data_IF_805702118284
#
_entry.id   IF_805702118284
#
_cell.length_a   1.000
_cell.length_b   1.000
_cell.length_c   1.000
_cell.angle_alpha   90.00
_cell.angle_beta   90.00
_cell.angle_gamma   90.00
#
_symmetry.space_group_name_H-M   'P 1'
#
loop_
_entity.id
_entity.type
_entity.pdbx_description
1 polymer ?
#
# COMPACT_ATOMS: atom_id res chain seq x y z
N UNK A 1 -28.48 9.16 -0.35
CA UNK A 1 -26.91 8.50 -0.38
C UNK A 1 -26.13 7.73 -1.73
N UNK A 2 -26.59 7.01 -2.14
CA UNK A 2 -26.79 6.10 -3.56
C UNK A 2 -26.53 6.96 -4.80
N UNK A 3 -27.09 8.42 -5.00
CA UNK A 3 -26.98 9.21 -6.12
C UNK A 3 -25.47 9.58 -5.70
N UNK A 4 -25.19 10.13 -4.66
CA UNK A 4 -23.89 11.02 -3.98
C UNK A 4 -22.70 10.17 -4.54
N UNK A 5 -22.81 8.57 -4.07
CA UNK A 5 -21.89 7.35 -4.83
C UNK A 5 -21.26 7.61 -5.79
N UNK A 6 -22.71 7.21 -7.06
CA UNK A 6 -23.03 6.79 -7.85
C UNK A 6 -21.94 7.85 -8.75
N UNK A 7 -22.08 9.40 -8.84
CA UNK A 7 -21.88 10.52 -8.97
C UNK A 7 -20.52 10.79 -9.01
N UNK A 8 -19.94 10.38 -7.98
CA UNK A 8 -18.82 10.62 -6.78
C UNK A 8 -17.96 9.90 -7.89
N UNK A 9 -18.21 8.32 -7.68
CA UNK A 9 -17.76 7.63 -8.69
C UNK A 9 -17.31 7.42 -10.06
N UNK A 10 -18.18 8.01 -10.60
CA UNK A 10 -18.12 8.55 -11.99
C UNK A 10 -17.46 9.85 -12.87
N UNK A 11 -17.32 10.42 -11.38
CA UNK A 11 -16.42 11.77 -11.75
C UNK A 11 -15.25 11.64 -11.46
N UNK A 12 -14.91 10.82 -9.90
CA UNK A 12 -13.35 10.34 -9.92
C UNK A 12 -12.66 9.53 -11.05
N UNK A 13 -13.66 8.52 -11.50
CA UNK A 13 -13.08 7.83 -12.50
C UNK A 13 -13.08 8.51 -14.09
N UNK A 14 -13.30 9.75 -14.05
CA UNK A 14 -13.02 10.30 -15.39
C UNK A 14 -11.97 11.63 -14.94
N UNK A 15 -11.92 12.08 -13.66
CA UNK A 15 -11.02 13.13 -12.92
C UNK A 15 -11.04 13.58 -11.38
N UNK A 16 -9.97 12.87 -10.70
CA UNK A 16 -10.39 13.58 -9.41
C UNK A 16 -10.56 14.64 -8.81
N UNK A 17 -9.89 15.84 -9.24
CA UNK A 17 -10.39 16.69 -9.66
C UNK A 17 -11.60 17.47 -9.50
N UNK A 18 -12.64 16.34 -10.71
CA UNK A 18 -13.51 16.79 -10.48
C UNK A 18 -14.83 15.80 -9.36
N UNK A 19 -14.39 14.74 -9.08
CA UNK A 19 -15.16 14.06 -8.09
C UNK A 19 -14.92 14.96 -6.77
N UNK A 20 -13.45 15.46 -6.47
CA UNK A 20 -13.47 16.41 -5.29
C UNK A 20 -14.67 17.69 -5.45
N UNK A 21 -14.21 17.94 -6.47
CA UNK A 21 -15.38 18.98 -6.35
C UNK A 21 -16.72 19.21 -6.66
N UNK A 22 -17.23 17.99 -7.04
CA UNK A 22 -18.41 17.69 -6.87
C UNK A 22 -19.14 17.26 -5.17
N UNK A 23 -17.86 16.88 -4.40
CA UNK A 23 -18.00 16.65 -2.93
C UNK A 23 -18.13 17.82 -2.49
N UNK A 24 -17.54 18.64 -2.87
CA UNK A 24 -17.72 20.26 -2.30
C UNK A 24 -18.71 20.46 -2.28
N UNK A 25 -19.17 20.94 -3.66
CA UNK A 25 -20.48 21.49 -4.13
C UNK A 25 -21.49 21.08 -3.02
N UNK A 26 -21.27 19.65 -2.77
CA UNK A 26 -22.80 19.02 -2.31
C UNK A 26 -22.28 18.96 -0.79
N UNK A 27 -21.63 20.16 0.02
CA UNK A 27 -20.97 20.24 1.41
C UNK A 27 -20.56 18.76 1.91
N UNK A 28 -20.06 17.97 1.17
CA UNK A 28 -19.24 16.49 1.73
C UNK A 28 -18.13 17.01 2.08
N UNK A 29 -16.84 17.80 1.56
CA UNK A 29 -15.94 18.58 1.81
C UNK A 29 -16.15 19.90 2.25
N UNK A 30 -15.61 20.45 3.06
CA UNK A 30 -15.19 21.62 3.67
C UNK A 30 -14.54 22.69 2.43
N UNK A 31 -15.48 23.61 2.24
CA UNK A 31 -14.48 24.35 1.06
C UNK A 31 -13.34 25.38 1.54
N UNK A 32 -12.66 24.77 2.66
CA UNK A 32 -10.93 25.50 2.90
C UNK A 32 -10.02 24.29 2.34
N UNK A 33 -9.40 24.36 1.33
CA UNK A 33 -8.84 23.83 1.27
C UNK A 33 -7.19 24.26 2.47
N UNK A 34 -7.06 23.35 3.32
CA UNK A 34 -6.74 22.14 2.97
C UNK A 34 -7.02 20.77 3.50
N UNK A 35 -8.28 20.85 4.06
CA UNK A 35 -8.57 19.72 4.94
C UNK A 35 -9.37 18.44 4.21
N UNK A 36 -9.20 18.16 2.71
CA UNK A 36 -9.26 17.47 2.48
C UNK A 36 -8.82 15.95 2.17
N UNK A 37 -7.77 15.71 3.47
CA UNK A 37 -6.96 15.17 3.76
C UNK A 37 -7.62 13.81 4.51
N UNK A 38 -8.31 14.48 5.33
CA UNK A 38 -9.44 13.57 5.86
C UNK A 38 -10.44 12.94 5.40
N UNK A 39 -11.07 13.42 4.43
CA UNK A 39 -11.86 12.64 3.50
C UNK A 39 -10.98 12.26 2.14
N UNK A 40 -10.10 12.40 1.65
CA UNK A 40 -9.29 11.13 1.11
C UNK A 40 -9.01 9.98 1.86
N UNK A 41 -9.00 9.79 2.75
CA UNK A 41 -8.81 9.06 3.85
C UNK A 41 -9.80 8.42 4.00
N UNK A 42 -11.05 8.48 3.91
CA UNK A 42 -12.55 7.87 4.38
C UNK A 42 -12.86 7.17 2.83
N UNK A 43 -12.41 8.14 1.94
CA UNK A 43 -12.85 7.47 0.58
C UNK A 43 -11.53 6.30 0.23
N UNK A 44 -10.77 6.12 0.37
CA UNK A 44 -9.86 5.30 0.40
C UNK A 44 -10.25 3.83 0.98
N UNK A 45 -11.46 4.03 2.54
CA UNK A 45 -11.73 2.89 2.88
C UNK A 45 -13.03 2.37 2.02
N UNK A 46 -13.50 3.19 0.78
CA UNK A 46 -14.68 2.49 0.40
C UNK A 46 -14.57 2.32 -0.76
N UNK A 47 -13.32 2.97 -1.43
CA UNK A 47 -13.44 2.88 -2.88
C UNK A 47 -12.91 1.54 -3.42
N UNK A 48 -12.92 1.00 -4.73
CA UNK A 48 -12.56 0.20 -5.32
C UNK A 48 -11.31 0.00 -5.44
N UNK A 49 -9.88 -0.71 -5.94
CA UNK A 49 -9.23 -0.76 -5.91
C UNK A 49 -8.29 0.18 -7.25
N UNK A 50 -8.89 0.29 -8.15
CA UNK A 50 -8.33 0.64 -9.44
C UNK A 50 -8.60 2.72 -8.62
N UNK A 51 -9.70 2.98 -8.24
CA UNK A 51 -9.94 3.97 -7.98
C UNK A 51 -9.11 4.35 -6.64
N UNK A 52 -8.79 3.79 -5.56
CA UNK A 52 -7.50 3.83 -4.93
C UNK A 52 -6.26 4.30 -5.50
N UNK A 53 -5.95 3.52 -6.18
CA UNK A 53 -4.58 4.06 -7.54
C UNK A 53 -4.65 5.06 -7.64
N UNK A 54 -5.69 5.55 -8.24
CA UNK A 54 -5.94 7.17 -9.27
C UNK A 54 -5.60 8.08 -7.77
N UNK A 55 -6.85 7.79 -6.89
CA UNK A 55 -6.59 8.71 -5.74
C UNK A 55 -5.67 9.21 -4.72
N UNK A 56 -4.93 7.98 -4.96
CA UNK A 56 -3.41 8.32 -4.07
C UNK A 56 -2.83 8.74 -5.08
N UNK A 57 -2.44 8.18 -6.85
CA UNK A 57 -1.47 9.02 -7.13
C UNK A 57 -1.96 10.91 -7.22
N UNK A 58 -2.91 10.90 -7.28
CA UNK A 58 -3.24 12.60 -7.14
C UNK A 58 -3.03 12.89 -5.84
N UNK A 59 -3.11 12.37 -5.11
CA UNK A 59 -2.60 12.89 -3.75
C UNK A 59 -0.82 13.28 -3.58
N UNK A 60 -0.48 12.24 -4.45
CA UNK A 60 1.16 12.20 -4.86
C UNK A 60 1.26 12.98 -5.50
N UNK A 61 0.90 13.44 -6.57
CA UNK A 61 1.25 14.38 -7.77
C UNK A 61 1.84 15.56 -6.80
N UNK A 62 3.01 16.27 -7.61
CA UNK A 62 3.89 17.36 -7.35
C UNK A 62 3.07 18.74 -7.27
N UNK A 63 2.36 18.56 -7.81
CA UNK A 63 1.64 20.03 -8.11
C UNK A 63 0.26 20.33 -6.83
N UNK A 64 0.34 19.32 -5.89
CA UNK A 64 -0.55 18.90 -4.58
C UNK A 64 0.68 19.87 -3.86
N UNK A 65 -0.57 20.95 -2.75
CA UNK A 65 0.15 21.62 -1.71
C UNK A 65 0.86 20.47 -0.56
N UNK A 66 2.14 21.20 0.01
CA UNK A 66 2.33 20.01 0.91
C UNK A 66 1.56 19.85 2.14
N UNK A 67 1.04 20.70 2.77
CA UNK A 67 -0.35 20.81 3.72
C UNK A 67 -0.97 19.65 3.69
N UNK A 68 -1.56 20.00 2.65
CA UNK A 68 -2.65 18.96 2.12
C UNK A 68 -2.23 17.37 1.72
N UNK A 69 -0.79 17.03 1.94
CA UNK A 69 0.20 15.84 1.68
C UNK A 69 -0.17 15.52 3.98
N UNK A 70 0.40 16.04 4.13
CA UNK A 70 0.72 16.05 5.56
C UNK A 70 -0.95 15.72 6.44
N UNK A 71 -1.88 16.54 5.83
CA UNK A 71 -3.05 15.93 6.60
C UNK A 71 -4.04 14.31 5.95
N UNK A 72 -3.39 13.97 4.84
CA UNK A 72 -3.38 13.10 4.51
C UNK A 72 -3.01 11.90 5.13
N UNK A 73 -1.71 12.13 5.95
CA UNK A 73 -1.30 10.91 6.70
C UNK A 73 -1.26 10.94 7.69
N UNK A 74 -2.05 12.81 8.25
CA UNK A 74 -2.02 12.46 10.04
C UNK A 74 -3.04 11.58 10.43
N UNK A 75 -3.98 10.89 10.22
CA UNK A 75 -4.95 9.98 10.45
C UNK A 75 -4.36 8.57 10.92
N UNK A 76 -2.93 8.38 9.73
CA UNK A 76 -2.29 6.82 9.77
C UNK A 76 -1.54 7.61 10.98
N UNK A 77 -1.71 6.34 12.16
CA UNK A 77 -1.45 5.96 13.27
C UNK A 77 0.23 4.91 12.89
N UNK A 78 1.38 5.76 13.13
CA UNK A 78 2.10 5.34 12.49
C UNK A 78 3.14 5.39 14.00
N UNK A 79 2.37 5.05 15.15
CA UNK A 79 3.34 4.32 16.47
C UNK A 79 3.21 3.57 16.00
N UNK A 80 4.50 3.15 15.35
CA UNK A 80 5.46 1.43 15.34
C UNK A 80 6.14 1.36 16.06
N UNK A 81 6.85 0.26 16.17
CA UNK A 81 7.96 -0.26 16.58
C UNK A 81 9.39 -0.02 16.01
N UNK A 82 9.20 0.52 14.79
CA UNK A 82 10.29 0.93 13.80
C UNK A 82 9.72 1.65 12.88
N UNK A 83 10.72 1.90 12.00
CA UNK A 83 10.31 2.74 10.68
C UNK A 83 9.64 1.29 9.69
N UNK A 84 10.63 0.01 9.82
CA UNK A 84 9.69 -0.51 8.90
C UNK A 84 8.35 -1.09 9.33
N UNK A 85 8.03 -0.97 10.76
CA UNK A 85 6.63 -1.44 11.19
C UNK A 85 5.78 -0.35 10.82
N UNK A 86 6.45 0.60 10.78
CA UNK A 86 5.92 1.94 9.98
C UNK A 86 5.22 1.53 8.97
N UNK A 87 6.33 1.54 7.99
CA UNK A 87 6.34 1.63 6.67
C UNK A 87 4.98 0.31 6.38
N UNK A 88 5.39 -0.95 6.89
CA UNK A 88 3.91 -2.07 6.81
C UNK A 88 2.74 -1.27 7.33
N UNK A 89 2.42 -0.80 8.06
CA UNK A 89 1.34 -0.24 8.77
C UNK A 89 0.60 0.45 7.41
N UNK A 90 1.82 1.71 7.09
CA UNK A 90 1.31 2.58 5.65
C UNK A 90 1.17 1.67 4.39
N UNK A 91 1.57 0.93 4.08
CA UNK A 91 1.30 -0.47 2.81
C UNK A 91 -0.05 -0.62 2.93
N UNK A 92 -0.49 -0.59 3.97
CA UNK A 92 -1.77 -1.40 4.35
C UNK A 92 -3.03 -0.20 3.68
N UNK A 93 -2.72 0.97 4.09
CA UNK A 93 -3.51 2.20 3.46
C UNK A 93 -2.94 2.51 2.23
N UNK A 94 -2.35 2.34 1.57
CA UNK A 94 -2.12 2.78 0.14
C UNK A 94 -1.75 1.48 -1.13
N UNK A 95 -2.21 1.24 -1.43
CA UNK A 95 -2.66 0.68 -2.55
C UNK A 95 -1.92 -0.02 -3.82
N UNK A 96 -0.33 0.66 -3.60
CA UNK A 96 0.97 0.25 -4.48
C UNK A 96 1.46 0.96 -3.10
N UNK A 97 3.23 0.49 -3.70
CA UNK A 97 4.36 0.98 -3.30
C UNK A 97 4.51 2.28 -3.78
N UNK A 98 5.09 3.42 -2.61
CA UNK A 98 5.08 4.40 -3.05
C UNK A 98 6.33 4.70 -4.64
N UNK A 99 7.34 4.08 -4.50
CA UNK A 99 7.93 3.82 -5.77
C UNK A 99 7.19 3.57 -7.20
N UNK A 100 5.90 3.04 -7.31
CA UNK A 100 4.85 2.84 -8.35
C UNK A 100 4.43 4.32 -8.70
N UNK A 101 4.62 5.43 -7.91
CA UNK A 101 3.59 6.89 -7.97
C UNK A 101 5.06 7.45 -9.04
N UNK A 102 5.79 7.04 -9.29
CA UNK A 102 6.50 8.10 -10.71
C UNK A 102 7.45 8.46 -9.22
N UNK A 103 7.12 10.03 -9.97
CA UNK A 103 7.40 11.47 -9.33
C UNK A 103 7.35 11.71 -8.16
N UNK A 104 6.04 10.83 -7.12
CA UNK A 104 5.40 10.99 -6.30
C UNK A 104 5.45 10.13 -5.74
N UNK A 105 7.19 9.28 -5.45
CA UNK A 105 7.29 8.00 -4.81
C UNK A 105 8.19 8.59 -3.14
N UNK A 106 8.94 9.70 -3.83
CA UNK A 106 9.81 10.83 -3.09
C UNK A 106 8.94 11.51 -1.84
N UNK A 107 7.69 11.78 -2.39
CA UNK A 107 6.76 12.93 -1.59
C UNK A 107 6.12 11.79 -0.44
N UNK A 108 5.95 10.39 -1.49
CA UNK A 108 5.75 9.54 0.22
C UNK A 108 6.10 9.35 1.01
N UNK A 109 7.70 9.21 0.73
CA UNK A 109 8.13 8.21 1.67
C UNK A 109 9.19 9.66 2.43
N UNK A 110 9.11 11.27 2.05
CA UNK A 110 9.26 12.19 2.52
C UNK A 110 8.54 12.57 3.56
N UNK A 111 7.00 12.29 3.50
CA UNK A 111 5.98 12.98 4.46
C UNK A 111 5.85 11.61 5.31
N UNK A 112 5.83 10.24 5.01
CA UNK A 112 6.07 9.42 5.84
C UNK A 112 6.89 9.54 7.08
N UNK A 113 8.11 10.09 6.47
CA UNK A 113 9.16 10.07 7.60
C UNK A 113 8.86 11.27 8.44
N UNK A 114 8.78 12.29 7.63
CA UNK A 114 8.06 13.23 8.51
C UNK A 114 7.21 13.11 9.43
N UNK A 115 5.93 12.18 9.37
CA UNK A 115 4.88 11.68 10.36
C UNK A 115 5.12 10.63 11.06
N UNK A 116 6.51 9.86 10.91
CA UNK A 116 6.86 9.20 11.56
C UNK A 116 8.16 9.51 12.54
N UNK A 117 8.67 10.51 12.55
CA UNK A 117 10.05 11.02 13.20
C UNK A 117 8.60 12.15 14.61
N UNK A 118 7.59 12.84 13.86
CA UNK A 118 6.68 13.41 14.61
C UNK A 118 6.34 12.72 16.01
N UNK A 119 5.55 11.63 15.12
CA UNK A 119 5.08 10.73 16.38
C UNK A 119 5.78 9.62 17.30
N UNK A 120 7.29 9.60 16.48
CA UNK A 120 7.61 8.76 17.46
C UNK A 120 9.40 9.82 18.02
N UNK A 121 9.49 10.65 18.82
CA UNK A 121 10.44 11.61 18.69
C UNK A 121 11.42 10.67 19.65
N UNK A 122 10.88 10.00 21.01
CA UNK A 122 11.69 9.29 21.95
C UNK A 122 12.33 7.86 21.01
N UNK A 123 11.84 7.06 19.78
CA UNK A 123 12.28 5.96 19.03
C UNK A 123 13.36 6.65 18.74
N UNK A 124 13.25 7.90 17.66
CA UNK A 124 14.44 8.53 17.03
C UNK A 124 15.06 9.03 16.92
N UNK A 125 15.54 9.40 18.80
CA UNK A 125 16.47 9.74 19.81
C UNK A 125 17.34 8.20 19.70
N UNK A 126 16.82 7.35 20.44
CA UNK A 126 16.95 5.65 20.31
C UNK A 126 17.84 5.57 19.18
N UNK A 127 17.12 5.64 18.38
CA UNK A 127 17.84 5.47 16.76
C UNK A 127 19.25 6.36 16.01
N UNK A 128 19.31 7.41 16.39
CA UNK A 128 20.39 8.72 16.21
C UNK A 128 21.42 8.21 17.24
N UNK A 129 20.96 7.44 18.34
CA UNK A 129 22.10 7.90 19.42
C UNK A 129 23.69 7.12 18.95
N UNK A 130 24.62 7.51 19.33
CA UNK A 130 26.08 7.18 19.11
C UNK A 130 26.20 5.77 19.53
N UNK A 131 26.45 4.87 18.78
CA UNK A 131 26.69 3.19 19.67
C UNK A 131 28.29 3.54 19.99
N UNK A 132 28.39 3.34 21.15
CA UNK A 132 29.43 4.11 21.91
C UNK A 132 30.14 2.65 22.10
N UNK A 133 30.14 1.32 21.09
CA UNK A 133 31.33 0.39 20.45
C UNK A 133 31.47 1.06 19.13
N UNK A 134 32.35 1.96 19.29
CA UNK A 134 33.80 2.04 18.51
C UNK A 134 34.31 0.82 18.78
N UNK A 135 34.24 -0.25 18.00
CA UNK A 135 35.45 -1.55 18.25
C UNK A 135 36.97 -1.20 17.33
N UNK A 136 36.75 -0.34 16.39
CA UNK A 136 37.57 0.17 15.63
C UNK A 136 38.82 1.73 16.52
N UNK A 137 38.56 1.90 17.52
CA UNK A 137 39.27 2.22 18.67
C UNK A 137 40.86 0.90 18.70
N UNK A 138 41.23 1.39 17.24
CA UNK A 138 42.19 0.64 16.93
C UNK A 138 43.71 1.89 17.87
N UNK A 139 44.12 1.86 18.70
CA UNK A 139 45.87 1.72 19.25
C UNK A 139 46.60 2.73 17.94
N UNK A 140 46.00 3.89 17.38
CA UNK A 140 46.69 5.22 17.28
C UNK A 140 47.59 5.68 17.99
N UNK A 141 47.78 5.21 19.47
CA UNK A 141 49.41 5.38 20.12
C UNK A 141 50.65 5.22 19.41
N UNK A 142 50.62 6.24 18.67
CA UNK A 142 52.39 6.01 18.12
C UNK A 142 52.39 7.46 17.44
N UNK A 143 52.05 8.18 17.98
CA UNK A 143 52.69 9.63 17.11
C UNK A 143 52.81 10.40 18.68
N UNK A 144 53.77 10.67 19.35
CA UNK A 144 54.97 11.41 19.97
C UNK A 144 55.20 12.66 19.52
N UNK A 145 54.39 13.80 19.55
CA UNK A 145 54.35 15.26 19.01
C UNK A 145 54.06 16.15 20.73
N UNK A 146 54.56 16.49 21.14
CA UNK A 146 55.37 17.91 21.90
C UNK A 146 54.12 19.20 21.02
N UNK A 147 53.32 19.74 22.38
CA UNK A 147 53.33 20.78 23.43
C UNK A 147 52.97 22.02 22.59
N UNK A 148 51.93 22.79 22.95
CA UNK A 148 51.62 23.71 22.58
C UNK A 148 50.63 24.24 24.31
N UNK A 149 50.46 24.80 24.63
CA UNK A 149 49.61 25.31 25.47
C UNK A 149 48.89 26.44 25.33
N UNK A 150 47.63 26.24 25.30
CA UNK A 150 46.90 27.54 24.76
C UNK A 150 45.52 27.93 25.84
N UNK A 151 45.49 27.79 26.39
CA UNK A 151 44.26 27.96 27.67
C UNK A 151 43.24 29.07 26.91
N UNK A 152 42.33 28.33 26.09
CA UNK A 152 41.24 29.28 25.97
C UNK A 152 39.99 28.69 27.07
N UNK A 153 39.76 29.59 27.73
CA UNK A 153 38.87 29.66 28.69
C UNK A 153 37.83 30.25 28.23
N UNK A 154 36.81 29.56 27.57
CA UNK A 154 35.51 29.73 27.13
C UNK A 154 34.24 29.11 27.62
N UNK A 155 33.72 29.95 28.63
CA UNK A 155 32.49 29.36 29.21
C UNK A 155 31.30 30.06 28.48
N UNK A 156 31.04 29.14 27.51
CA UNK A 156 30.08 29.51 26.04
C UNK A 156 29.06 28.64 27.17
N UNK A 157 27.86 29.37 27.61
CA UNK A 157 26.60 28.46 27.73
C UNK A 157 25.79 28.11 26.55
N UNK A 158 25.86 26.99 26.11
CA UNK A 158 25.62 26.57 24.25
C UNK A 158 24.41 25.71 24.23
N UNK A 159 23.47 25.98 25.28
CA UNK A 159 21.91 25.20 25.71
C UNK A 159 21.03 26.00 24.60
N UNK A 160 21.73 26.88 23.62
CA UNK A 160 20.68 27.03 22.37
C UNK A 160 19.46 26.27 21.71
N UNK A 161 18.11 26.88 21.53
CA UNK A 161 17.32 26.10 21.18
C UNK A 161 17.23 25.60 19.79
N UNK A 162 18.88 25.73 19.13
CA UNK A 162 18.87 25.16 17.58
C UNK A 162 19.13 23.71 17.54
N UNK A 163 19.73 22.96 18.57
CA UNK A 163 19.79 21.81 18.74
C UNK A 163 18.62 20.84 18.02
N UNK A 164 17.61 21.47 18.40
CA UNK A 164 16.01 20.46 18.04
C UNK A 164 16.04 20.58 16.73
N UNK A 165 16.06 21.19 15.76
CA UNK A 165 15.39 21.43 14.06
C UNK A 165 16.43 20.67 13.16
N UNK A 166 17.49 20.45 14.26
CA UNK A 166 18.64 19.78 12.91
C UNK A 166 18.91 18.63 13.51
N UNK A 167 18.25 18.35 14.55
CA UNK A 167 18.28 16.68 15.17
C UNK A 167 16.55 16.12 14.28
N UNK A 168 16.03 17.10 14.00
CA UNK A 168 14.06 16.29 13.59
C UNK A 168 15.18 16.07 12.20
N UNK A 169 15.56 17.68 11.61
CA UNK A 169 16.20 16.76 10.29
C UNK A 169 16.66 15.60 10.23
N UNK A 170 17.85 15.45 10.85
CA UNK A 170 19.12 14.68 10.97
C UNK A 170 17.29 13.03 10.92
N UNK A 171 16.80 13.04 11.69
CA UNK A 171 16.12 12.36 11.55
C UNK A 171 15.47 11.67 10.66
N UNK A 172 14.56 12.65 10.10
CA UNK A 172 14.04 12.58 8.81
C UNK A 172 14.75 12.09 7.55
N UNK A 173 15.64 12.23 7.58
CA UNK A 173 16.58 11.68 6.37
C UNK A 173 17.22 10.50 6.66
N UNK A 174 17.30 10.39 7.30
CA UNK A 174 17.64 8.96 8.23
C UNK A 174 16.76 7.68 7.84
N UNK A 175 15.29 8.34 8.15
CA UNK A 175 14.38 7.54 8.13
C UNK A 175 13.75 7.17 6.76
N UNK A 176 13.73 8.38 6.15
CA UNK A 176 13.92 8.59 4.72
C UNK A 176 14.56 7.87 3.75
N UNK A 177 15.99 7.58 4.11
CA UNK A 177 16.82 6.66 3.04
C UNK A 177 16.63 4.92 3.52
N UNK A 178 16.31 4.92 5.34
CA UNK A 178 15.84 3.53 5.94
C UNK A 178 14.82 2.95 4.97
N UNK A 179 13.57 3.86 4.96
CA UNK A 179 12.53 3.29 3.99
C UNK A 179 12.82 2.51 2.78
N UNK A 180 13.80 3.86 1.62
CA UNK A 180 14.12 3.08 0.31
C UNK A 180 15.06 2.00 0.77
N UNK A 181 15.70 1.96 1.46
CA UNK A 181 16.78 0.81 1.95
C UNK A 181 15.87 -0.56 1.42
N UNK A 182 14.51 -0.64 2.52
CA UNK A 182 14.11 -1.65 3.19
C UNK A 182 12.83 -2.01 1.28
N UNK A 183 12.48 -1.20 1.04
CA UNK A 183 11.76 -1.31 -0.18
C UNK A 183 12.32 -1.98 -1.03
N UNK A 184 13.55 -1.58 -1.36
CA UNK A 184 14.95 -1.91 -2.34
C UNK A 184 15.42 -3.50 -1.90
N UNK A 185 15.34 -3.59 -0.63
CA UNK A 185 15.30 -5.42 -0.08
C UNK A 185 14.61 -6.20 -0.45
N UNK A 186 12.96 -5.36 0.44
CA UNK A 186 12.05 -6.41 -0.27
C UNK A 186 12.12 -6.61 -1.85
N UNK A 187 12.39 -5.57 -2.81
CA UNK A 187 12.45 -6.41 -4.19
C UNK A 187 13.63 -6.92 -4.44
N UNK A 188 14.77 -7.01 -3.77
CA UNK A 188 15.98 -7.82 -4.10
C UNK A 188 15.45 -9.61 -3.75
N UNK A 189 14.92 -9.49 -2.33
CA UNK A 189 14.67 -10.73 -1.95
C UNK A 189 13.40 -11.37 -2.58
N UNK A 190 12.58 -11.12 -3.15
CA UNK A 190 11.33 -11.57 -3.29
C UNK A 190 11.12 -11.37 -4.93
N UNK A 191 12.21 -10.61 -5.79
CA UNK A 191 11.86 -10.67 -7.32
C UNK A 191 12.21 -11.80 -7.74
N UNK A 192 12.32 -12.79 -8.14
CA UNK A 192 12.99 -14.14 -8.88
C UNK A 192 13.83 -14.23 -9.99
N UNK A 193 14.08 -12.38 -10.66
CA UNK A 193 14.20 -12.09 -11.60
C UNK A 193 16.15 -11.94 -10.84
N UNK A 194 15.99 -11.58 -9.76
CA UNK A 194 16.69 -10.62 -9.31
C UNK A 194 17.76 -12.16 -8.58
N UNK A 195 19.19 -12.43 -9.13
CA UNK A 195 20.30 -13.58 -8.45
C UNK A 195 21.69 -12.77 -8.81
N UNK A 196 22.25 -13.33 -8.05
CA UNK A 196 22.27 -13.67 -6.26
C UNK A 196 21.23 -12.86 -5.19
N UNK A 197 20.78 -13.22 -4.65
CA UNK A 197 19.87 -12.54 -3.30
C UNK A 197 20.80 -11.84 -1.98
N UNK A 198 20.70 -10.78 -1.85
CA UNK A 198 21.65 -9.40 -0.83
C UNK A 198 20.78 -10.63 0.70
N UNK A 199 22.51 -11.10 1.12
CA UNK A 199 23.05 -11.39 2.44
C UNK A 199 22.25 -10.24 3.03
N UNK A 200 22.51 -11.01 4.69
CA UNK A 200 22.07 -9.65 5.54
C UNK A 200 23.30 -9.04 6.18
N UNK A 201 24.55 -9.93 5.80
CA UNK A 201 25.76 -9.24 5.70
C UNK A 201 25.89 -8.25 4.45
N UNK A 202 25.53 -8.12 3.90
CA UNK A 202 26.12 -7.28 2.44
C UNK A 202 24.51 -6.15 2.58
N UNK A 203 23.85 -6.30 2.69
CA UNK A 203 22.41 -5.31 3.02
C UNK A 203 23.18 -4.57 3.96
N UNK A 204 23.14 -4.61 5.41
CA UNK A 204 23.96 -4.00 6.25
C UNK A 204 25.19 -3.17 6.29
N UNK A 205 26.38 -3.61 5.71
CA UNK A 205 27.41 -3.20 4.64
C UNK A 205 27.20 -1.91 3.88
N UNK A 206 25.83 -2.54 3.18
CA UNK A 206 25.40 -1.44 1.77
C UNK A 206 24.52 -0.23 2.78
N UNK A 207 24.05 -0.28 3.71
CA UNK A 207 23.10 0.72 4.36
C UNK A 207 24.42 1.56 5.33
N UNK A 208 25.68 1.06 5.85
CA UNK A 208 26.60 1.45 6.63
C UNK A 208 27.44 2.50 5.76
N UNK A 209 27.44 2.48 4.24
CA UNK A 209 28.39 3.24 3.24
C UNK A 209 27.46 4.53 2.93
N UNK A 210 26.16 4.58 3.69
CA UNK A 210 25.11 5.99 3.36
C UNK A 210 25.50 6.73 4.89
N UNK A 211 25.90 7.84 4.61
CA UNK A 211 26.33 8.80 5.71
C UNK A 211 25.32 8.85 7.25
N UNK A 212 24.11 9.14 6.63
CA UNK A 212 23.07 9.10 7.08
C UNK A 212 22.42 7.96 8.09
N UNK A 213 22.63 6.79 7.40
CA UNK A 213 22.46 5.43 8.30
C UNK A 213 23.57 4.45 8.81
N UNK A 214 24.54 5.24 8.88
CA UNK A 214 26.16 5.16 9.63
C UNK A 214 25.65 4.78 11.02
N UNK A 215 24.85 5.96 11.55
CA UNK A 215 25.33 5.61 12.89
C UNK A 215 24.11 4.56 13.58
N UNK A 216 23.34 3.90 12.74
CA UNK A 216 22.35 2.79 13.13
C UNK A 216 23.11 1.57 13.43
N UNK A 217 22.79 0.31 14.45
CA UNK A 217 23.61 -0.54 14.90
C UNK A 217 23.58 -1.63 13.55
N UNK A 218 24.44 -2.70 13.70
CA UNK A 218 24.13 -3.39 12.61
C UNK A 218 23.27 -4.40 12.70
N UNK A 219 23.12 -4.90 14.13
CA UNK A 219 21.53 -5.69 14.43
C UNK A 219 20.77 -4.77 14.03
N UNK A 220 20.37 -3.88 13.79
CA UNK A 220 19.18 -3.13 13.39
C UNK A 220 18.69 -3.52 11.93
N UNK A 221 20.02 -3.68 10.94
CA UNK A 221 19.60 -3.90 9.52
C UNK A 221 19.87 -5.38 9.74
N UNK A 222 20.21 -6.36 10.35
CA UNK A 222 20.21 -7.42 10.39
C UNK A 222 18.67 -8.21 10.91
N UNK A 223 18.30 -7.44 11.58
CA UNK A 223 16.35 -7.51 12.14
C UNK A 223 16.21 -7.04 11.25
N UNK A 224 15.91 -6.03 10.30
CA UNK A 224 15.48 -6.01 9.37
C UNK A 224 15.40 -6.80 8.13
N UNK A 225 16.79 -7.29 7.64
CA UNK A 225 16.83 -8.43 7.06
C UNK A 225 15.95 -9.68 7.24
N UNK A 226 16.08 -10.06 8.62
CA UNK A 226 15.41 -11.16 8.82
C UNK A 226 13.72 -10.95 8.42
N UNK A 227 13.68 -10.17 9.27
CA UNK A 227 11.58 -9.34 8.90
C UNK A 227 11.89 -9.15 7.74
N UNK A 228 11.96 -8.87 6.64
CA UNK A 228 11.87 -8.96 5.69
C UNK A 228 11.94 -10.03 4.75
N UNK A 229 12.84 -11.25 5.14
CA UNK A 229 12.76 -12.32 4.48
C UNK A 229 11.80 -13.26 5.10
N UNK A 230 11.10 -12.92 6.04
CA UNK A 230 10.06 -13.66 7.12
C UNK A 230 8.79 -13.73 6.22
N UNK A 231 8.46 -12.12 6.44
CA UNK A 231 7.81 -11.57 6.07
C UNK A 231 7.50 -10.47 4.74
N UNK A 232 7.40 -11.22 3.63
CA UNK A 232 7.61 -10.15 2.59
C UNK A 232 6.36 -8.38 2.96
N UNK A 233 6.88 -7.16 2.29
CA UNK A 233 6.20 -6.35 2.40
C UNK A 233 4.53 -6.59 1.62
N UNK A 234 3.57 -6.13 2.14
CA UNK A 234 2.37 -6.60 2.05
C UNK A 234 1.86 -5.53 1.79
N UNK A 235 0.67 -4.86 0.45
CA UNK A 235 0.15 -3.91 -0.28
C UNK A 235 -1.64 -4.57 0.30
N UNK A 236 -2.25 -2.87 0.57
CA UNK A 236 -3.46 -3.38 1.31
C UNK A 236 -4.58 -4.66 0.31
N UNK A 237 -4.90 -5.78 0.73
CA UNK A 237 -4.68 -6.45 -0.44
C UNK A 237 -6.34 -6.95 -0.18
N UNK A 238 -7.21 -6.18 0.17
CA UNK A 238 -8.96 -6.20 0.42
C UNK A 238 -9.45 -6.97 -0.25
N UNK A 239 -9.23 -6.75 -1.49
CA UNK A 239 -10.14 -6.83 -3.02
C UNK A 239 -9.63 -7.42 -4.08
N UNK A 240 -9.52 -8.80 -3.92
CA UNK A 240 -8.54 -9.62 -5.17
C UNK A 240 -7.36 -9.80 -5.15
N UNK A 241 -6.46 -10.66 -5.79
CA UNK A 241 -4.95 -10.90 -5.62
C UNK A 241 -4.80 -9.46 -6.70
N UNK A 242 -3.72 -8.22 -6.72
CA UNK A 242 -3.48 -7.50 -7.41
C UNK A 242 -2.37 -7.88 -8.58
N UNK A 243 -3.03 -8.35 -9.77
CA UNK A 243 -2.33 -8.35 -10.45
C UNK A 243 -1.27 -7.21 -11.05
N UNK A 244 0.06 -7.11 -11.02
CA UNK A 244 0.29 -6.10 -11.23
C UNK A 244 0.33 -5.41 -12.18
N UNK A 245 -0.27 -4.22 -12.72
CA UNK A 245 -0.65 -3.80 -14.05
C UNK A 245 0.72 -3.38 -14.52
N UNK A 246 1.12 -4.05 -15.60
CA UNK A 246 2.57 -3.61 -16.46
C UNK A 246 2.16 -2.18 -17.66
N UNK A 247 2.33 -1.64 -17.09
CA UNK A 247 2.04 -0.21 -18.75
C UNK A 247 3.08 -0.06 -19.25
N UNK A 248 3.04 -0.88 -20.74
CA UNK A 248 3.79 -1.21 -21.44
C UNK A 248 3.04 0.28 -22.33
N UNK A 249 4.10 1.13 -22.84
CA UNK A 249 4.10 2.59 -23.52
C UNK A 249 4.40 1.79 -24.93
N UNK A 250 3.28 1.69 -26.08
CA UNK A 250 3.55 1.46 -27.27
C UNK A 250 3.32 2.67 -28.08
N UNK A 251 3.33 3.58 -27.86
CA UNK A 251 2.84 4.82 -28.66
C UNK A 251 1.42 4.90 -29.44
N UNK A 252 0.72 4.03 -29.27
CA UNK A 252 -0.09 3.69 -29.88
C UNK A 252 -1.96 4.33 -29.01
N UNK A 253 -1.25 3.64 -27.71
CA UNK A 253 -2.31 4.18 -26.49
C UNK A 253 -1.81 3.48 -25.34
N UNK A 254 -2.11 3.36 -24.25
CA UNK A 254 -2.17 2.94 -22.86
C UNK A 254 -2.76 1.54 -23.20
N UNK A 255 -2.59 0.70 -23.50
CA UNK A 255 -3.05 -0.74 -23.10
C UNK A 255 -2.80 -0.63 -21.89
N UNK A 256 -3.59 -1.26 -20.91
CA UNK A 256 -3.89 -1.73 -20.01
C UNK A 256 -3.93 -3.55 -19.87
N UNK A 257 -2.87 -4.31 -20.38
CA UNK A 257 -3.37 -5.45 -20.06
C UNK A 257 -3.17 -6.07 -18.82
N UNK A 258 -4.54 -6.76 -18.15
CA UNK A 258 -4.22 -7.38 -17.22
C UNK A 258 -3.25 -8.17 -16.98
N UNK A 259 -2.38 -8.01 -15.92
CA UNK A 259 -1.35 -9.21 -15.78
C UNK A 259 -2.09 -10.20 -15.27
N UNK A 260 -1.88 -10.88 -16.91
CA UNK A 260 -2.06 -12.88 -15.84
C UNK A 260 -0.58 -13.01 -14.84
N UNK A 261 -1.09 -12.60 -13.51
CA UNK A 261 -0.12 -12.92 -12.46
C UNK A 261 0.73 -11.86 -12.45
N UNK A 262 1.05 -11.46 -11.10
CA UNK A 262 2.52 -11.22 -10.58
C UNK A 262 3.09 -12.08 -10.98
N UNK A 263 3.84 -12.72 -11.53
CA UNK A 263 5.15 -13.99 -11.29
C UNK A 263 5.60 -13.97 -10.49
N UNK A 264 5.71 -13.25 -9.57
CA UNK A 264 6.53 -13.52 -8.30
C UNK A 264 5.77 -13.52 -7.11
N UNK A 265 4.75 -14.14 -7.14
CA UNK A 265 3.90 -14.13 -6.05
C UNK A 265 3.11 -15.60 -5.75
N UNK A 266 4.02 -16.68 -6.30
CA UNK A 266 3.45 -17.92 -5.49
C UNK A 266 4.56 -18.44 -4.44
N UNK A 267 3.49 -17.85 -3.53
CA UNK A 267 3.57 -18.84 -1.98
C UNK A 267 2.71 -20.48 -2.54
N UNK A 268 3.27 -21.37 -2.50
CA UNK A 268 2.46 -22.65 -2.24
C UNK A 268 1.62 -22.82 -1.41
N UNK A 269 0.18 -23.28 -1.71
CA UNK A 269 -0.73 -23.65 -1.21
C UNK A 269 -0.01 -24.52 0.09
N UNK A 270 -0.35 -24.89 1.31
CA UNK A 270 0.27 -26.05 2.15
C UNK A 270 -0.02 -27.25 1.86
N UNK A 271 1.09 -28.33 0.91
CA UNK A 271 0.57 -29.10 0.54
C UNK A 271 0.26 -29.92 1.86
N UNK A 272 -1.35 -29.92 1.74
CA UNK A 272 -1.89 -31.64 2.13
C UNK A 272 -1.96 -32.33 1.50
N UNK A 273 -0.46 -33.15 2.10
CA UNK A 273 -0.41 -34.53 1.85
C UNK A 273 0.87 -34.92 2.74
N UNK A 274 0.99 -35.69 3.58
CA UNK A 274 1.01 -36.83 4.07
C UNK A 274 2.54 -37.02 4.92
N UNK A 275 2.86 -36.57 6.10
CA UNK A 275 4.06 -37.26 6.44
C UNK A 275 3.55 -38.70 7.65
N UNK A 276 3.70 -39.90 6.90
CA UNK A 276 3.96 -41.19 7.58
C UNK A 276 3.23 -42.13 6.28
N UNK A 277 3.92 -43.29 6.27
CA UNK A 277 5.40 -43.32 6.43
C UNK A 277 5.56 -45.23 5.99
N UNK A 278 6.73 -45.53 5.72
CA UNK A 278 6.85 -46.91 5.17
C UNK A 278 6.26 -48.45 5.67
N UNK A 279 5.21 -48.69 5.39
CA UNK A 279 4.52 -50.23 5.75
C UNK A 279 3.75 -51.01 4.76
N UNK A 280 4.54 -51.99 4.30
CA UNK A 280 3.73 -53.00 2.96
C UNK A 280 2.73 -53.81 3.65
N UNK A 281 1.65 -54.04 2.66
CA UNK A 281 0.88 -54.85 2.87
C UNK A 281 -0.71 -54.41 2.02
N UNK A 282 -0.77 -55.74 1.02
CA UNK A 282 -1.70 -55.09 0.22
C UNK A 282 -3.10 -55.86 0.81
N UNK A 283 -4.43 -55.00 -0.39
CA UNK A 283 -5.76 -55.63 -1.09
C UNK A 283 -6.51 -55.05 -1.67
N UNK A 284 -7.19 -55.22 -2.84
CA UNK A 284 -7.76 -54.90 -3.36
C UNK A 284 -8.92 -54.04 -3.26
N UNK A 285 -8.96 -52.86 -3.71
CA UNK A 285 -10.62 -51.96 -4.03
C UNK A 285 -11.83 -52.20 -3.35
N UNK A 286 -12.51 -50.87 -2.93
CA UNK A 286 -13.85 -51.13 -3.07
C UNK A 286 -13.76 -49.51 -3.38
N UNK A 287 -14.80 -49.31 -4.25
CA UNK A 287 -15.25 -47.83 -4.72
C UNK A 287 -16.03 -46.73 -3.82
N UNK A 288 -14.86 -45.40 -3.69
CA UNK A 288 -15.67 -44.19 -3.18
C UNK A 288 -15.40 -43.74 -4.33
N UNK A 289 -16.84 -42.97 -4.43
CA UNK A 289 -17.35 -42.06 -5.80
C UNK A 289 -17.01 -40.95 -4.99
N UNK A 290 -15.84 -39.75 -5.72
CA UNK A 290 -15.94 -38.54 -5.10
C UNK A 290 -17.37 -38.25 -5.42
N UNK A 291 -17.90 -37.91 -4.26
CA UNK A 291 -19.12 -36.64 -4.62
C UNK A 291 -18.45 -35.13 -4.70
N UNK A 292 -18.80 -34.57 -5.48
CA UNK A 292 -18.31 -33.61 -6.10
C UNK A 292 -19.25 -32.13 -5.19
N UNK A 293 -18.54 -32.20 -3.65
CA UNK A 293 -19.45 -30.97 -3.74
C UNK A 293 -19.60 -29.96 -4.31
N UNK A 294 -20.28 -29.49 -4.83
CA UNK A 294 -20.38 -28.13 -5.48
C UNK A 294 -19.97 -27.34 -4.54
N UNK A 295 -18.92 -26.09 -5.02
CA UNK A 295 -18.15 -25.18 -4.47
C UNK A 295 -19.73 -24.34 -3.65
N UNK A 296 -19.59 -24.04 -2.09
CA UNK A 296 -20.25 -23.47 -1.51
C UNK A 296 -20.14 -21.86 -2.19
N UNK A 297 -21.87 -21.62 -2.73
CA UNK A 297 -21.85 -20.65 -2.94
C UNK A 297 -22.07 -19.34 -2.27
N UNK A 298 -21.50 -18.18 -2.08
CA UNK A 298 -21.19 -17.21 -1.38
C UNK A 298 -22.39 -16.32 -2.21
N UNK A 299 -23.29 -16.55 -0.98
CA UNK A 299 -24.82 -15.62 -1.55
C UNK A 299 -24.50 -14.33 -1.05
N UNK A 300 -23.19 -13.35 -0.62
CA UNK A 300 -23.26 -12.05 -0.69
C UNK A 300 -22.79 -11.89 -1.74
N UNK A 301 -21.61 -11.94 -2.30
CA UNK A 301 -20.82 -12.06 -3.96
C UNK A 301 -22.50 -12.31 -5.31
N UNK A 302 -22.51 -13.02 -4.51
CA UNK A 302 -24.27 -13.29 -6.00
C UNK A 302 -24.93 -12.08 -5.87
N UNK A 303 -25.76 -11.91 -4.80
CA UNK A 303 -26.02 -10.93 -4.36
C UNK A 303 -25.61 -9.53 -5.15
N UNK A 304 -24.33 -9.24 -5.00
CA UNK A 304 -24.13 -7.69 -5.10
C UNK A 304 -23.90 -7.64 -6.72
N UNK A 305 -23.36 -8.99 -7.25
CA UNK A 305 -23.05 -9.32 -8.76
C UNK A 305 -24.96 -9.26 -9.46
N UNK A 306 -25.70 -9.61 -8.87
CA UNK A 306 -27.08 -9.57 -9.34
C UNK A 306 -27.02 -7.96 -9.23
N UNK A 307 -26.84 -7.02 -7.89
CA UNK A 307 -27.39 -5.59 -8.09
C UNK A 307 -26.67 -4.80 -9.11
N UNK A 308 -25.21 -5.55 -9.48
CA UNK A 308 -24.29 -4.30 -10.47
C UNK A 308 -24.94 -5.22 -11.77
N UNK A 309 -25.08 -6.06 -11.92
CA UNK A 309 -25.59 -6.45 -13.10
C UNK A 309 -26.98 -5.81 -13.65
N UNK A 310 -28.10 -5.22 -12.58
CA UNK A 310 -29.68 -4.83 -12.85
C UNK A 310 -29.20 -3.54 -13.31
N UNK A 311 -28.31 -2.81 -12.68
CA UNK A 311 -27.61 -0.90 -12.31
C UNK A 311 -26.79 -1.22 -14.13
N UNK A 312 -26.18 -2.06 -14.63
CA UNK A 312 -25.63 -2.06 -15.61
C UNK A 312 -26.70 -2.44 -17.04
N UNK A 313 -27.66 -3.57 -16.52
CA UNK A 313 -28.91 -3.52 -17.53
C UNK A 313 -29.45 -1.80 -17.40
N UNK A 314 -29.94 -1.24 -16.32
CA UNK A 314 -30.43 0.00 -16.54
C UNK A 314 -29.74 1.60 -16.83
N UNK A 315 -28.49 1.20 -16.58
CA UNK A 315 -27.31 2.11 -17.39
C UNK A 315 -27.60 1.74 -19.23
N UNK A 316 -27.58 0.14 -19.14
CA UNK A 316 -27.54 0.24 -21.19
C UNK A 316 -28.90 0.94 -21.21
N UNK A 317 -30.03 0.88 -20.32
CA UNK A 317 -31.21 1.01 -20.89
C UNK A 317 -31.57 2.35 -21.21
N UNK A 318 -30.75 3.39 -20.58
CA UNK A 318 -31.04 4.45 -20.11
C UNK A 318 -30.27 5.03 -21.50
N UNK A 319 -29.05 4.71 -22.07
CA UNK A 319 -28.69 5.54 -23.12
C UNK A 319 -28.69 4.92 -24.23
N UNK A 320 -29.43 3.60 -24.53
CA UNK A 320 -29.67 3.17 -25.93
C UNK A 320 -30.98 2.79 -26.05
N UNK A 321 -31.94 2.93 -25.25
CA UNK A 321 -33.33 2.88 -25.44
C UNK A 321 -34.48 3.72 -24.93
N UNK A 322 -34.03 4.42 -24.56
CA UNK A 322 -34.47 5.70 -24.16
C UNK A 322 -35.58 6.81 -25.31
N UNK A 323 -34.71 6.51 -26.38
CA UNK A 323 -35.34 7.21 -27.48
C UNK A 323 -36.23 6.26 -27.97
N UNK A 324 -36.54 5.16 -27.88
CA UNK A 324 -36.87 4.04 -28.65
C UNK A 324 -38.60 3.37 -27.92
N UNK A 325 -38.02 3.82 -26.14
CA UNK A 325 -39.09 3.77 -25.07
C UNK A 325 -39.95 4.51 -25.03
N UNK A 326 -40.40 5.71 -26.17
CA UNK A 326 -41.23 6.64 -26.24
C UNK A 326 -42.87 6.40 -26.48
N UNK A 327 -42.25 4.97 -27.09
CA UNK A 327 -44.01 4.49 -27.67
C UNK A 327 -44.26 3.40 -26.55
N UNK A 328 -45.55 3.57 -26.26
CA UNK A 328 -46.33 2.40 -25.06
C UNK A 328 -46.13 1.10 -24.99
N UNK A 329 -45.41 0.55 -26.12
CA UNK A 329 -45.12 -0.91 -26.57
C UNK A 329 -43.43 -1.01 -25.79
N UNK A 330 -42.91 0.11 -25.38
CA UNK A 330 -41.21 -0.58 -24.67
C UNK A 330 -41.41 -0.53 -23.27
N UNK A 331 -42.23 0.01 -22.76
CA UNK A 331 -42.82 -0.17 -21.78
C UNK A 331 -43.27 -1.46 -20.80
N UNK A 332 -44.19 -2.06 -21.71
CA UNK A 332 -45.13 -3.08 -20.88
C UNK A 332 -43.79 -4.22 -21.40
N UNK A 333 -43.39 -4.38 -22.64
CA UNK A 333 -42.11 -5.37 -22.34
C UNK A 333 -41.33 -5.17 -21.37
N UNK A 334 -40.50 -3.94 -20.60
CA UNK A 334 -39.26 -3.87 -19.90
C UNK A 334 -40.27 -4.39 -18.38
N UNK A 335 -41.39 -4.08 -18.05
CA UNK A 335 -42.50 -4.41 -17.03
C UNK A 335 -42.69 -5.91 -17.59
N UNK A 336 -43.09 -6.55 -18.26
CA UNK A 336 -43.08 -7.88 -18.28
C UNK A 336 -41.90 -8.64 -18.53
N UNK A 337 -40.32 -8.46 -19.04
CA UNK A 337 -39.39 -8.76 -18.79
C UNK A 337 -39.01 -9.18 -16.81
N UNK A 338 -39.31 -7.96 -16.16
CA UNK A 338 -39.19 -7.89 -14.77
C UNK A 338 -39.57 -9.09 -14.30
N UNK A 339 -41.12 -8.91 -14.09
CA UNK A 339 -41.82 -9.98 -13.42
C UNK A 339 -41.78 -11.12 -14.22
N UNK A 340 -40.75 -11.72 -15.10
CA UNK A 340 -40.76 -12.91 -15.75
C UNK A 340 -39.53 -13.48 -14.72
N UNK A 341 -38.38 -12.69 -14.64
CA UNK A 341 -37.16 -12.83 -14.09
C UNK A 341 -37.64 -13.06 -12.36
N UNK A 342 -38.70 -11.57 -11.95
CA UNK A 342 -38.99 -12.40 -10.78
C UNK A 342 -39.55 -13.53 -10.35
N UNK A 343 -40.26 -14.12 -11.32
CA UNK A 343 -41.23 -15.46 -11.24
C UNK A 343 -39.91 -16.53 -10.76
N UNK A 344 -38.70 -16.56 -12.37
CA UNK A 344 -37.90 -17.75 -12.45
C UNK A 344 -37.08 -17.40 -10.82
N UNK A 345 -36.72 -16.49 -10.25
CA UNK A 345 -36.21 -16.46 -9.16
C UNK A 345 -36.87 -17.15 -7.87
N UNK A 346 -38.43 -17.18 -8.07
CA UNK A 346 -39.20 -17.20 -6.88
C UNK A 346 -39.14 -18.90 -7.04
N UNK A 347 -39.26 -19.68 -8.47
CA UNK A 347 -39.48 -20.85 -8.53
C UNK A 347 -38.37 -21.64 -8.09
N UNK A 348 -37.32 -21.17 -8.45
CA UNK A 348 -35.87 -21.57 -8.24
C UNK A 348 -35.45 -22.19 -6.61
N UNK A 349 -36.44 -20.56 -5.81
CA UNK A 349 -35.91 -20.79 -4.53
C UNK A 349 -37.16 -21.68 -3.76
N UNK A 350 -38.18 -22.12 -4.26
CA UNK A 350 -39.10 -23.25 -4.65
C UNK A 350 -38.03 -25.14 -4.32
N UNK A 351 -37.38 -24.78 -5.11
CA UNK A 351 -36.73 -26.32 -5.63
C UNK A 351 -35.38 -26.47 -4.80
N UNK A 352 -34.79 -25.20 -4.02
CA UNK A 352 -33.96 -25.19 -3.48
C UNK A 352 -34.29 -25.98 -1.98
#
# INVERSE_FOLDING_TARGET
>A
MVWLETSVRTALAQNVQRGLALLEQRGVLPSSVPQWGGTVHCLLGWMPLAEKRRLASFVCADWQPAEAFIGFFQPLQLVAASPEGGLRALLLHLPFLPIDAGEGADRVISAFARGYVTQNPARCRVLLQPTEEDPFGGDERGGTGVGGAEEVSGEGDSSGPCGGAQFERDAQDTVHLLVYSIIMLNTDLHNPAIHPKMSAREYAASCLRCPQLRRLPTASFEAIHASITESPLQIASNVASVDTILRTYDGTGAIATPAQYSVYSSFGQPSRGNVAGAGAGGAPLSGVQPSASLPAVDWAVAYYNILDMLRDLRRSFSHRWLPVARGRQGMALLLGATFAAAAAVLLCRRHS
#
